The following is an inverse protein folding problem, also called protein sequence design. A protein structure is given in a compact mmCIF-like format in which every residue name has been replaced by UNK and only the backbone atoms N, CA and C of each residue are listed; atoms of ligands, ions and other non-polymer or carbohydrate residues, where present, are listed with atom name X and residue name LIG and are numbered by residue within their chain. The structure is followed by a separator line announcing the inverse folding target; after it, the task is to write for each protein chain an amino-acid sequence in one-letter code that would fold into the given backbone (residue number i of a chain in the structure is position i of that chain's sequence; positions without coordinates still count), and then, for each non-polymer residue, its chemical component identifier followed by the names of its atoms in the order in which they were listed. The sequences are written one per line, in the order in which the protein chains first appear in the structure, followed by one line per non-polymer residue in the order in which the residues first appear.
data_IF_570326984045
#
_entry.id   IF_570326984045
#
_cell.length_a   1.000
_cell.length_b   1.000
_cell.length_c   1.000
_cell.angle_alpha   90.00
_cell.angle_beta   90.00
_cell.angle_gamma   90.00
#
_symmetry.space_group_name_H-M   'P 1'
#
loop_
_entity.id
_entity.type
_entity.pdbx_description
1 polymer ?
#
# COMPACT_ATOMS: atom_id res chain seq x y z
N UNK A 1 17.88 19.48 9.77
CA UNK A 1 15.95 19.61 9.96
C UNK A 1 15.50 19.61 11.68
N UNK A 2 14.68 20.13 11.66
CA UNK A 2 13.80 19.60 13.18
C UNK A 2 13.34 17.84 13.19
N UNK A 3 13.05 17.48 12.16
CA UNK A 3 12.95 16.44 11.54
C UNK A 3 14.43 15.37 12.00
N UNK A 4 15.24 16.20 11.74
CA UNK A 4 16.15 14.90 12.15
C UNK A 4 16.78 14.87 13.51
N UNK A 5 15.96 16.27 14.86
CA UNK A 5 16.21 16.44 15.95
C UNK A 5 15.19 14.89 16.80
N UNK A 6 14.25 14.89 15.85
CA UNK A 6 13.01 13.60 16.91
C UNK A 6 13.67 12.36 16.15
N UNK A 7 14.29 11.98 15.37
CA UNK A 7 15.00 11.08 14.46
C UNK A 7 15.92 10.68 15.56
N UNK A 8 16.97 11.59 15.68
CA UNK A 8 18.02 11.12 16.76
C UNK A 8 17.61 11.02 18.02
N UNK A 9 16.51 11.68 18.93
CA UNK A 9 15.83 11.40 20.10
C UNK A 9 15.48 10.06 20.49
N UNK A 10 14.87 9.31 19.10
CA UNK A 10 14.44 8.00 19.07
C UNK A 10 15.63 7.10 18.84
N UNK A 11 16.70 7.37 17.93
CA UNK A 11 17.76 6.54 18.12
C UNK A 11 18.48 6.13 19.24
N UNK A 12 18.79 7.65 20.22
CA UNK A 12 19.48 8.04 21.00
C UNK A 12 18.94 6.93 22.34
N UNK A 13 17.84 6.94 22.52
CA UNK A 13 16.95 6.05 23.10
C UNK A 13 16.43 4.98 22.91
N UNK A 14 17.02 4.36 21.70
CA UNK A 14 16.67 2.93 21.38
C UNK A 14 15.59 2.86 20.75
N UNK A 15 14.75 3.51 20.67
CA UNK A 15 13.17 3.31 20.33
C UNK A 15 13.32 2.51 19.11
N UNK A 16 14.03 3.35 17.78
CA UNK A 16 14.00 2.97 16.72
C UNK A 16 15.73 2.71 16.33
N UNK A 17 15.97 1.59 15.33
CA UNK A 17 16.91 1.46 15.31
C UNK A 17 17.67 2.26 13.67
N UNK A 18 19.35 1.99 13.31
CA UNK A 18 19.31 2.70 11.93
C UNK A 18 18.51 2.45 11.14
N UNK A 19 18.33 0.97 10.82
CA UNK A 19 18.15 0.35 9.86
C UNK A 19 16.49 0.56 9.69
N UNK A 20 15.81 0.76 10.66
CA UNK A 20 14.15 1.24 10.88
C UNK A 20 13.92 2.71 10.54
N UNK A 21 15.01 2.95 10.54
CA UNK A 21 14.83 4.82 9.89
C UNK A 21 15.36 4.82 8.58
N UNK A 22 15.98 3.94 8.00
CA UNK A 22 16.42 3.89 6.49
C UNK A 22 15.72 3.39 6.13
N UNK A 23 14.98 2.75 6.82
CA UNK A 23 13.65 1.97 6.02
C UNK A 23 12.41 2.83 5.79
N UNK A 24 12.21 3.69 7.10
CA UNK A 24 11.32 4.61 7.15
C UNK A 24 11.32 5.90 6.06
N UNK A 25 12.74 5.93 5.96
CA UNK A 25 13.20 7.40 4.73
C UNK A 25 12.65 6.76 3.33
N UNK A 26 13.34 5.75 3.09
CA UNK A 26 12.59 5.00 1.86
C UNK A 26 11.43 5.12 1.72
N UNK A 27 10.08 4.43 2.65
CA UNK A 27 9.34 4.74 2.39
C UNK A 27 8.64 6.02 2.13
N UNK A 28 9.25 7.05 3.16
CA UNK A 28 8.65 8.22 3.17
C UNK A 28 9.15 8.79 1.54
N UNK A 29 10.29 8.78 1.10
CA UNK A 29 10.69 9.34 -0.38
C UNK A 29 9.81 8.82 -1.17
N UNK A 30 8.76 7.40 -1.28
CA UNK A 30 7.94 6.78 -2.21
C UNK A 30 6.36 7.50 -1.88
N UNK A 31 6.44 7.79 -0.63
CA UNK A 31 4.72 8.25 -0.31
C UNK A 31 4.76 9.99 0.11
N UNK A 32 5.85 10.67 0.37
CA UNK A 32 5.80 11.85 0.80
C UNK A 32 5.55 11.98 2.31
N UNK A 33 5.05 13.26 2.99
CA UNK A 33 5.17 13.22 4.01
C UNK A 33 6.27 13.45 5.41
N UNK A 34 6.08 13.59 6.46
CA UNK A 34 7.06 13.67 7.48
C UNK A 34 7.49 11.89 8.67
N UNK A 35 8.26 11.92 8.75
CA UNK A 35 9.38 10.67 9.05
C UNK A 35 8.78 10.24 9.71
N UNK A 36 8.77 10.51 10.87
CA UNK A 36 8.00 10.37 11.86
C UNK A 36 6.25 9.65 11.65
N UNK A 37 6.03 10.04 10.52
CA UNK A 37 4.38 9.28 10.42
C UNK A 37 4.86 7.99 9.69
N UNK A 38 5.92 7.89 9.31
CA UNK A 38 6.32 6.65 8.83
C UNK A 38 7.07 5.55 9.61
N UNK A 39 7.38 6.19 10.66
CA UNK A 39 8.44 5.43 11.69
C UNK A 39 6.99 4.81 12.92
N UNK A 40 5.62 5.34 12.66
CA UNK A 40 4.86 5.07 13.59
C UNK A 40 3.80 4.42 12.78
N UNK A 41 3.80 4.48 11.43
CA UNK A 41 3.19 3.61 10.22
C UNK A 41 3.46 2.54 10.40
N UNK A 42 4.38 2.09 9.97
CA UNK A 42 5.58 0.90 10.29
C UNK A 42 5.70 0.65 11.42
N UNK A 43 5.35 0.97 12.18
CA UNK A 43 5.02 0.09 13.87
C UNK A 43 6.83 0.21 14.56
N UNK A 44 7.55 1.00 13.83
CA UNK A 44 8.96 1.28 14.45
C UNK A 44 8.89 2.06 15.62
N UNK A 45 8.05 2.51 15.71
CA UNK A 45 8.08 3.40 16.68
C UNK A 45 6.58 3.07 17.28
N UNK A 46 5.96 3.26 18.99
CA UNK A 46 4.63 3.68 19.26
C UNK A 46 4.82 5.06 19.66
N UNK A 47 3.29 5.05 20.04
CA UNK A 47 2.66 6.24 19.78
C UNK A 47 3.29 7.58 20.86
N UNK A 48 3.13 6.59 22.10
CA UNK A 48 4.00 7.44 23.34
C UNK A 48 5.17 7.72 23.13
N UNK A 49 6.20 6.48 22.35
CA UNK A 49 7.63 7.26 22.32
C UNK A 49 8.16 8.55 21.80
N UNK A 50 7.02 8.28 20.35
CA UNK A 50 7.11 9.22 19.63
C UNK A 50 6.30 10.52 20.06
N UNK A 51 5.71 10.66 21.04
CA UNK A 51 4.88 11.99 21.98
C UNK A 51 6.11 12.54 22.49
N UNK A 52 6.54 11.28 23.51
CA UNK A 52 8.10 11.73 24.23
C UNK A 52 8.76 12.55 23.11
N UNK A 53 9.33 12.29 21.90
CA UNK A 53 10.22 12.53 21.46
C UNK A 53 9.74 14.11 20.72
N UNK A 54 8.43 14.22 19.97
CA UNK A 54 7.83 15.51 19.77
C UNK A 54 8.30 16.40 20.72
N UNK A 55 7.64 15.77 22.09
CA UNK A 55 7.35 17.21 23.18
C UNK A 55 8.47 17.45 24.04
N UNK A 56 9.65 16.69 23.55
CA UNK A 56 10.76 17.10 24.10
C UNK A 56 11.47 18.07 22.90
N UNK A 57 11.51 17.93 21.37
CA UNK A 57 11.68 18.56 20.30
C UNK A 57 11.16 20.29 20.55
N UNK A 58 9.75 20.13 20.48
CA UNK A 58 9.09 21.19 20.83
C UNK A 58 8.84 22.30 21.88
N UNK A 59 8.84 21.83 22.70
CA UNK A 59 8.50 22.06 24.29
C UNK A 59 7.31 21.94 24.60
N UNK A 60 6.40 21.61 24.03
CA UNK A 60 4.80 21.61 24.08
C UNK A 60 4.26 20.15 24.28
N UNK A 61 2.80 19.85 25.14
CA UNK A 61 2.48 18.73 24.84
C UNK A 61 2.20 17.90 23.75
N UNK A 62 2.01 17.09 24.04
CA UNK A 62 1.73 16.07 22.51
C UNK A 62 0.20 15.86 22.64
N UNK A 63 -0.74 16.01 21.74
CA UNK A 63 -2.30 15.79 21.33
C UNK A 63 -2.22 14.35 20.55
N UNK A 64 -2.05 12.94 21.63
CA UNK A 64 -2.76 11.59 21.39
C UNK A 64 -3.88 11.44 20.39
N UNK A 65 -3.74 10.82 19.41
CA UNK A 65 -4.77 10.45 18.79
C UNK A 65 -6.40 10.01 19.88
N UNK A 66 -5.90 9.41 20.95
CA UNK A 66 -7.31 9.16 21.64
C UNK A 66 -7.83 10.34 21.86
N UNK A 67 -7.32 11.82 22.34
CA UNK A 67 -7.65 12.57 22.62
C UNK A 67 -8.10 13.60 21.07
N UNK A 68 -7.69 13.07 20.31
CA UNK A 68 -8.24 13.92 18.75
C UNK A 68 -9.55 13.30 18.13
N UNK A 69 -9.66 11.71 18.69
CA UNK A 69 -10.77 10.64 18.43
C UNK A 69 -12.04 11.69 18.72
N UNK A 70 -12.17 12.28 20.28
CA UNK A 70 -13.52 12.55 20.43
C UNK A 70 -13.52 13.98 21.09
N UNK A 71 -13.83 14.86 20.13
CA UNK A 71 -14.01 16.10 20.55
C UNK A 71 -15.27 16.93 20.09
N UNK A 72 -16.04 17.34 21.21
CA UNK A 72 -17.38 17.92 21.32
C UNK A 72 -17.44 18.81 19.91
N UNK A 73 -18.55 19.44 19.79
CA UNK A 73 -19.01 19.87 18.38
C UNK A 73 -18.66 21.28 18.98
N UNK A 74 -19.40 22.26 19.65
CA UNK A 74 -19.06 23.23 20.48
C UNK A 74 -17.30 23.73 20.00
N UNK A 75 -16.27 22.43 20.22
CA UNK A 75 -14.80 22.86 20.01
C UNK A 75 -14.63 23.14 19.11
N UNK A 76 -15.11 22.41 17.94
CA UNK A 76 -14.89 21.88 16.40
C UNK A 76 -15.21 23.46 15.74
N UNK A 77 -16.57 24.07 16.43
CA UNK A 77 -17.03 25.21 16.21
C UNK A 77 -16.19 26.41 16.34
N UNK A 78 -15.21 26.29 16.94
CA UNK A 78 -14.55 27.48 17.19
C UNK A 78 -13.39 27.82 16.47
N UNK A 79 -13.03 26.66 15.26
CA UNK A 79 -12.29 27.06 14.27
C UNK A 79 -13.31 26.36 13.00
N UNK A 80 -13.11 26.89 11.83
CA UNK A 80 -14.01 27.10 11.13
C UNK A 80 -12.92 26.02 10.03
N UNK A 81 -13.61 25.24 9.24
CA UNK A 81 -13.40 24.09 8.06
C UNK A 81 -12.04 24.71 7.11
N UNK A 82 -12.01 26.40 6.85
CA UNK A 82 -11.19 26.62 5.97
C UNK A 82 -9.54 26.78 6.79
N UNK A 83 -10.09 27.72 7.46
CA UNK A 83 -8.78 28.11 8.55
C UNK A 83 -8.27 26.44 9.29
N UNK A 84 -8.99 25.40 9.90
CA UNK A 84 -8.38 23.86 10.22
C UNK A 84 -7.98 23.71 8.83
N UNK A 85 -8.33 23.44 7.98
CA UNK A 85 -7.58 22.99 6.74
C UNK A 85 -6.33 23.70 6.33
N UNK A 86 -6.43 24.92 5.93
CA UNK A 86 -5.04 25.84 5.81
C UNK A 86 -4.02 25.70 6.56
N UNK A 87 -4.50 26.08 7.74
CA UNK A 87 -2.87 25.81 8.91
C UNK A 87 -2.72 24.60 9.26
N UNK A 88 -3.80 23.39 8.77
CA UNK A 88 -3.52 22.09 9.31
C UNK A 88 -3.24 22.04 10.88
N UNK A 89 -4.31 21.95 11.06
CA UNK A 89 -5.14 22.47 12.64
C UNK A 89 -6.40 21.53 13.14
N UNK A 90 -6.01 21.06 13.93
CA UNK A 90 -7.72 20.57 14.81
C UNK A 90 -7.88 21.08 16.27
N UNK A 91 -8.81 21.57 16.28
CA UNK A 91 -9.48 22.38 18.12
C UNK A 91 -9.33 20.31 18.99
N UNK A 92 -9.07 20.25 19.89
CA UNK A 92 -9.59 19.05 20.68
C UNK A 92 -10.04 19.69 22.11
N UNK A 93 -9.86 20.69 22.48
CA UNK A 93 -10.64 21.27 23.79
C UNK A 93 -10.65 22.21 24.39
N UNK A 94 -11.79 22.60 25.69
CA UNK A 94 -12.09 24.61 25.34
C UNK A 94 -12.20 24.16 27.02
N UNK A 95 -10.95 24.62 27.78
CA UNK A 95 -11.34 25.02 29.16
C UNK A 95 -10.70 25.97 29.41
N UNK A 96 -11.37 27.53 30.51
CA UNK A 96 -11.02 28.94 31.07
C UNK A 96 -10.43 29.38 29.70
N UNK A 97 -11.74 29.74 29.17
CA UNK A 97 -11.16 30.34 27.37
C UNK A 97 -9.88 30.52 26.64
N UNK A 98 -9.38 29.06 27.24
CA UNK A 98 -8.07 28.55 26.48
C UNK A 98 -8.39 27.22 25.53
N UNK A 99 -8.49 27.38 24.32
CA UNK A 99 -8.73 26.45 23.18
C UNK A 99 -7.53 25.82 22.87
N UNK A 100 -7.55 24.53 23.50
CA UNK A 100 -6.37 23.47 23.50
C UNK A 100 -6.45 23.18 21.82
N UNK A 101 -5.81 23.44 20.71
CA UNK A 101 -5.27 22.92 19.46
C UNK A 101 -3.96 22.35 18.98
N UNK A 102 -4.15 20.99 18.41
CA UNK A 102 -3.76 19.77 17.84
C UNK A 102 -2.70 21.03 16.72
N UNK A 103 -1.47 20.61 16.19
CA UNK A 103 -0.69 21.77 15.12
C UNK A 103 0.59 20.61 15.32
N UNK A 104 0.80 20.46 13.04
CA UNK A 104 2.06 20.08 13.16
C UNK A 104 3.58 21.18 13.71
N UNK A 105 2.99 22.34 13.51
CA UNK A 105 4.08 23.26 13.84
C UNK A 105 3.80 24.47 15.15
N UNK A 106 3.78 23.63 16.26
CA UNK A 106 3.04 24.62 17.52
C UNK A 106 3.91 25.93 17.22
N UNK A 107 5.23 26.27 16.60
CA UNK A 107 5.96 27.63 16.51
C UNK A 107 5.28 28.40 15.29
N UNK A 108 4.43 27.96 14.98
CA UNK A 108 4.02 28.94 13.46
C UNK A 108 3.45 30.12 14.37
N UNK A 109 3.86 31.06 14.13
CA UNK A 109 3.34 32.52 14.78
C UNK A 109 2.37 32.90 13.97
N UNK A 110 1.87 32.74 12.55
CA UNK A 110 0.54 33.26 11.78
C UNK A 110 -0.05 32.75 12.08
N UNK A 111 -0.17 31.19 12.58
CA UNK A 111 -1.04 30.26 12.27
C UNK A 111 -2.17 30.26 13.41
N UNK A 112 -1.21 30.56 14.79
CA UNK A 112 -1.64 30.99 15.45
C UNK A 112 -2.39 32.27 15.97
N UNK A 113 -1.77 33.54 15.17
CA UNK A 113 -2.46 34.64 15.64
C UNK A 113 -3.65 34.53 14.92
N UNK A 114 -3.79 33.92 13.73
CA UNK A 114 -5.26 33.58 12.87
C UNK A 114 -6.47 32.71 13.70
N UNK A 115 -5.40 31.97 13.87
CA UNK A 115 -6.48 30.85 15.07
C UNK A 115 -7.24 32.20 16.55
N UNK A 116 -5.73 32.79 16.97
CA UNK A 116 -6.64 33.71 18.28
C UNK A 116 -7.67 34.56 17.69
N UNK A 117 -7.07 35.36 16.56
CA UNK A 117 -8.22 36.19 15.81
C UNK A 117 -9.29 35.85 15.97
N UNK A 118 -9.70 34.21 14.96
CA UNK A 118 -10.72 33.78 14.58
C UNK A 118 -11.67 33.39 15.71
N UNK A 119 -11.24 32.35 16.79
CA UNK A 119 -11.26 32.02 17.66
C UNK A 119 -12.03 32.94 18.83
N UNK A 120 -11.30 33.95 19.37
CA UNK A 120 -11.92 34.95 20.02
C UNK A 120 -11.32 34.18 22.07
N UNK A 121 -10.45 33.14 21.45
CA UNK A 121 -10.06 32.54 22.64
C UNK A 121 -8.19 32.73 22.63
N UNK A 122 -7.84 32.05 24.30
CA UNK A 122 -6.21 32.30 23.77
C UNK A 122 -5.82 30.75 23.72
N UNK A 123 -5.29 31.00 22.72
CA UNK A 123 -4.88 29.48 21.73
C UNK A 123 -3.63 29.16 22.86
N UNK A 124 -3.65 27.61 23.42
CA UNK A 124 -3.00 26.42 23.83
C UNK A 124 -2.75 25.41 22.65
N UNK A 125 -0.85 25.90 22.26
CA UNK A 125 -0.47 24.87 21.10
C UNK A 125 -0.03 23.47 21.59
N UNK A 126 -0.41 22.44 21.33
CA UNK A 126 -0.18 21.27 21.20
C UNK A 126 0.35 20.45 19.96
N UNK A 127 1.18 19.63 19.67
CA UNK A 127 2.09 19.09 18.84
C UNK A 127 1.55 17.82 18.57
N UNK A 128 1.24 17.24 17.30
CA UNK A 128 0.78 16.39 16.75
C UNK A 128 1.53 15.37 15.55
N UNK A 129 1.26 14.40 15.39
CA UNK A 129 1.90 13.60 14.54
C UNK A 129 0.95 14.12 12.68
N UNK A 130 1.68 14.07 11.98
CA UNK A 130 0.61 14.47 10.79
C UNK A 130 -0.47 13.03 10.48
N UNK A 131 0.06 12.11 10.92
CA UNK A 131 -1.27 10.95 10.48
C UNK A 131 -1.68 11.25 11.76
N UNK A 132 -1.97 11.77 12.82
CA UNK A 132 -2.72 11.57 13.98
C UNK A 132 -3.59 13.29 13.45
N UNK A 133 -2.89 14.25 12.84
CA UNK A 133 -3.39 15.22 12.48
C UNK A 133 -4.70 15.06 11.64
N UNK A 134 -3.86 14.37 10.23
CA UNK A 134 -5.15 13.61 8.85
C UNK A 134 -5.97 13.12 9.69
N UNK A 135 -5.80 11.95 10.52
CA UNK A 135 -6.66 11.51 10.86
C UNK A 135 -8.22 12.40 11.39
N UNK A 136 -8.15 13.40 12.20
CA UNK A 136 -8.77 14.10 13.13
C UNK A 136 -9.49 14.85 12.02
N UNK A 137 -8.98 15.77 11.55
CA UNK A 137 -9.32 16.56 10.11
C UNK A 137 -10.32 15.95 9.05
N UNK A 138 -9.87 14.76 8.76
CA UNK A 138 -10.86 13.72 8.30
C UNK A 138 -12.04 13.67 8.78
N UNK A 139 -12.13 13.04 9.65
CA UNK A 139 -13.09 12.83 10.76
C UNK A 139 -14.01 13.59 11.10
N UNK A 140 -13.62 14.95 11.57
CA UNK A 140 -14.56 16.43 12.04
C UNK A 140 -14.95 17.38 11.02
N UNK A 141 -13.82 17.53 10.26
CA UNK A 141 -14.16 18.48 9.41
C UNK A 141 -14.66 17.49 7.92
N UNK A 142 -14.24 16.44 7.69
CA UNK A 142 -14.22 15.86 6.69
C UNK A 142 -13.69 16.36 5.35
N UNK A 143 -12.79 16.78 5.72
CA UNK A 143 -11.65 17.35 4.55
C UNK A 143 -10.90 16.23 4.36
N UNK A 144 -10.43 16.09 2.93
CA UNK A 144 -9.57 15.17 2.02
C UNK A 144 -8.75 15.82 2.14
N UNK A 145 -7.55 15.65 3.42
CA UNK A 145 -5.94 16.05 3.30
C UNK A 145 -5.35 15.53 1.91
N UNK A 146 -5.42 16.10 0.58
CA UNK A 146 -4.66 15.79 -0.54
C UNK A 146 -3.23 16.05 0.01
N UNK A 147 -2.12 14.78 -0.29
CA UNK A 147 -0.98 14.58 -0.21
C UNK A 147 -0.46 13.91 0.82
N UNK A 148 -1.64 13.02 2.13
CA UNK A 148 -1.09 12.41 3.02
C UNK A 148 -1.98 10.95 2.69
N UNK A 149 -1.16 10.25 1.78
CA UNK A 149 -1.38 8.82 1.33
C UNK A 149 -1.42 8.13 2.22
N UNK A 150 -2.60 7.08 2.77
CA UNK A 150 -2.60 6.42 3.98
C UNK A 150 -1.84 4.87 3.50
N UNK A 151 -1.63 5.04 4.64
CA UNK A 151 -0.75 3.62 5.43
C UNK A 151 -1.55 3.08 6.05
N UNK A 152 -1.92 2.19 6.81
CA UNK A 152 -3.10 1.66 7.67
C UNK A 152 -2.30 1.46 9.07
N UNK A 153 -2.18 1.36 9.67
CA UNK A 153 -1.32 0.79 10.56
C UNK A 153 -1.50 -0.09 11.42
N UNK A 154 -0.32 -1.09 11.25
CA UNK A 154 -0.69 -2.55 11.65
C UNK A 154 -0.03 -2.42 13.16
N UNK A 155 -1.17 -3.13 14.14
CA UNK A 155 -1.18 -3.86 15.33
C UNK A 155 0.50 -3.52 16.08
N UNK A 156 1.03 -3.46 16.83
CA UNK A 156 2.19 -3.09 17.71
C UNK A 156 2.42 -4.84 17.43
N UNK A 157 3.54 -5.50 16.63
CA UNK A 157 3.81 -7.00 17.06
C UNK A 157 4.70 -6.97 17.97
N UNK A 158 4.44 -7.71 19.02
CA UNK A 158 5.41 -7.93 20.42
C UNK A 158 7.11 -8.28 19.79
N UNK A 159 7.88 -6.70 20.40
CA UNK A 159 9.40 -6.98 19.93
C UNK A 159 9.93 -8.48 20.24
N UNK A 160 10.33 -9.39 19.51
CA UNK A 160 11.70 -10.22 19.99
C UNK A 160 12.72 -9.95 20.20
N UNK A 161 13.66 -9.88 20.68
CA UNK A 161 14.89 -9.50 21.44
C UNK A 161 15.20 -10.20 20.33
N UNK A 162 16.84 -9.30 19.70
CA UNK A 162 17.74 -9.54 18.35
C UNK A 162 18.43 -10.76 19.45
N UNK A 163 19.15 -11.37 18.33
CA UNK A 163 20.04 -12.37 17.70
C UNK A 163 20.75 -12.28 16.71
N UNK A 164 22.05 -11.26 16.60
CA UNK A 164 23.22 -11.24 15.77
C UNK A 164 23.45 -12.77 15.55
N UNK A 165 24.30 -12.76 13.94
CA UNK A 165 25.60 -12.52 13.96
C UNK A 165 25.98 -12.06 11.85
N UNK A 166 26.56 -12.36 11.55
CA UNK A 166 28.37 -11.63 11.66
C UNK A 166 28.72 -10.40 10.45
N UNK A 167 29.80 -10.27 10.74
CA UNK A 167 30.42 -8.95 9.78
C UNK A 167 30.80 -9.59 8.37
N UNK A 168 30.97 -8.79 7.65
CA UNK A 168 32.30 -8.07 6.30
C UNK A 168 32.66 -9.37 5.28
N UNK A 169 32.62 -8.96 3.68
CA UNK A 169 33.62 -8.82 3.21
C UNK A 169 33.39 -7.90 1.70
N UNK A 170 34.74 -7.65 1.24
CA UNK A 170 34.76 -6.37 0.27
C UNK A 170 34.64 -6.45 -1.10
N UNK A 171 34.11 -5.45 -1.64
CA UNK A 171 34.83 -4.34 -3.14
C UNK A 171 34.98 -4.74 -4.64
N UNK A 172 34.10 -4.42 -5.39
CA UNK A 172 34.13 -3.65 -6.54
C UNK A 172 35.21 -4.42 -7.77
N UNK A 173 34.95 -3.48 -8.81
CA UNK A 173 34.61 -3.81 -10.11
C UNK A 173 34.78 -4.17 -11.45
N UNK A 174 34.07 -4.40 -12.64
CA UNK A 174 34.30 -4.28 -13.87
C UNK A 174 33.68 -4.03 -15.14
N UNK A 175 33.44 -3.34 -15.53
CA UNK A 175 32.50 -2.94 -16.98
C UNK A 175 32.94 -3.66 -18.00
N UNK A 176 31.83 -4.48 -18.76
CA UNK A 176 32.35 -4.48 -20.74
C UNK A 176 30.96 -4.14 -21.24
N UNK A 177 31.19 -3.70 -22.47
CA UNK A 177 30.45 -3.26 -23.29
C UNK A 177 29.13 -4.20 -23.82
N UNK A 178 27.70 -3.62 -24.55
CA UNK A 178 27.23 -4.36 -24.96
C UNK A 178 27.41 -3.90 -25.92
N UNK A 179 26.77 -5.65 -26.72
CA UNK A 179 26.56 -5.73 -28.31
C UNK A 179 25.02 -5.19 -28.23
N UNK A 180 24.23 -5.10 -29.37
CA UNK A 180 22.41 -4.58 -29.75
C UNK A 180 21.74 -6.00 -29.07
N UNK A 181 20.73 -5.79 -28.10
CA UNK A 181 19.93 -6.66 -27.66
C UNK A 181 18.81 -6.77 -28.16
N UNK A 182 17.82 -7.51 -29.18
CA UNK A 182 16.66 -7.72 -29.81
C UNK A 182 15.69 -7.76 -28.91
N UNK A 183 14.72 -6.87 -29.31
CA UNK A 183 13.19 -6.56 -28.35
C UNK A 183 12.40 -7.76 -27.84
N UNK A 184 11.45 -8.06 -27.48
CA UNK A 184 10.63 -8.86 -27.01
C UNK A 184 9.56 -9.14 -28.61
N UNK A 185 9.76 -8.42 -29.30
CA UNK A 185 8.28 -8.45 -30.30
C UNK A 185 9.85 -8.77 -31.55
N UNK A 186 11.11 -9.19 -31.54
CA UNK A 186 11.70 -9.71 -32.50
C UNK A 186 11.97 -8.74 -33.32
N UNK A 187 12.13 -7.44 -32.97
CA UNK A 187 12.98 -6.62 -33.71
C UNK A 187 13.80 -5.48 -32.90
N UNK A 188 15.01 -4.99 -33.85
CA UNK A 188 16.11 -4.11 -33.55
C UNK A 188 15.56 -2.43 -33.03
N UNK A 189 16.17 -2.28 -32.11
CA UNK A 189 15.56 -1.32 -31.35
C UNK A 189 15.60 0.02 -31.94
N UNK A 190 16.03 0.28 -32.97
CA UNK A 190 16.47 1.78 -33.77
C UNK A 190 15.54 2.08 -34.58
N UNK A 191 14.45 1.44 -34.83
CA UNK A 191 13.41 1.72 -35.96
C UNK A 191 12.53 2.81 -35.35
N UNK A 192 12.64 3.88 -36.10
CA UNK A 192 11.75 5.20 -35.78
C UNK A 192 10.43 4.78 -37.06
N UNK A 193 9.03 4.13 -36.39
CA UNK A 193 7.99 5.04 -36.91
C UNK A 193 6.96 5.28 -36.01
N UNK A 194 6.48 6.21 -36.69
CA UNK A 194 5.31 7.34 -36.14
C UNK A 194 4.37 6.94 -35.86
N UNK A 195 3.70 7.23 -34.86
CA UNK A 195 2.00 7.34 -33.82
C UNK A 195 1.08 8.55 -34.19
N UNK A 196 0.38 8.30 -34.85
CA UNK A 196 -0.98 8.99 -35.08
C UNK A 196 -1.63 9.68 -33.51
N UNK A 197 -2.04 11.02 -33.93
CA UNK A 197 -2.29 11.17 -32.63
C UNK A 197 -4.09 11.36 -32.40
N UNK A 198 -4.65 10.58 -32.82
CA UNK A 198 -6.10 10.93 -32.86
C UNK A 198 -7.26 10.13 -32.88
N UNK A 199 -7.30 9.29 -31.42
CA UNK A 199 -8.71 8.59 -30.78
C UNK A 199 -8.61 9.34 -29.26
N UNK A 200 -8.47 9.99 -28.81
CA UNK A 200 -9.35 10.45 -28.09
C UNK A 200 -10.93 10.48 -28.17
N UNK A 201 -11.67 9.59 -27.10
CA UNK A 201 -13.27 9.56 -26.98
C UNK A 201 -13.35 9.81 -25.62
N UNK A 202 -14.26 10.59 -25.18
CA UNK A 202 -15.09 10.98 -23.86
C UNK A 202 -16.73 10.47 -24.64
N UNK A 203 -17.41 10.37 -23.13
CA UNK A 203 -18.07 9.53 -22.75
C UNK A 203 -19.20 9.05 -22.98
N UNK A 204 -20.35 7.73 -23.43
CA UNK A 204 -21.46 7.56 -23.59
C UNK A 204 -22.01 6.76 -22.12
N UNK A 205 -23.17 7.55 -21.77
CA UNK A 205 -24.01 7.35 -20.52
C UNK A 205 -25.04 6.13 -20.35
N UNK A 206 -25.08 5.09 -19.26
CA UNK A 206 -25.70 3.90 -19.09
C UNK A 206 -27.47 4.34 -18.64
N UNK A 207 -28.36 3.28 -19.58
CA UNK A 207 -29.47 3.38 -18.79
C UNK A 207 -30.52 2.51 -17.57
N UNK A 208 -30.76 3.47 -16.35
CA UNK A 208 -31.90 2.74 -15.91
C UNK A 208 -31.79 1.29 -15.94
N UNK A 209 -31.86 0.82 -15.00
CA UNK A 209 -32.33 -0.61 -14.34
C UNK A 209 -34.18 -0.39 -13.56
N UNK A 210 -34.53 -1.52 -13.25
CA UNK A 210 -35.88 -1.42 -13.04
C UNK A 210 -36.00 -2.21 -11.64
N UNK A 211 -36.90 -2.09 -10.34
CA UNK A 211 -36.69 -2.27 -9.29
C UNK A 211 -36.98 -3.70 -8.46
N UNK A 212 -36.20 -3.88 -7.18
CA UNK A 212 -36.47 -5.37 -7.27
C UNK A 212 -37.76 -5.51 -6.25
N UNK A 213 -38.10 -6.64 -6.38
CA UNK A 213 -39.32 -7.22 -5.85
C UNK A 213 -38.85 -7.83 -4.60
N UNK A 214 -40.62 -7.68 -3.37
CA UNK A 214 -39.75 -7.66 -1.83
C UNK A 214 -40.28 -8.95 -0.99
N UNK A 215 -40.03 -8.62 -0.21
CA UNK A 215 -40.52 -9.66 1.13
C UNK A 215 -41.22 -11.11 1.06
N UNK A 216 -40.86 -12.45 1.20
CA UNK A 216 -41.71 -12.94 2.48
C UNK A 216 -41.14 -13.59 3.24
N UNK A 217 -41.92 -13.77 4.40
CA UNK A 217 -41.14 -13.76 5.76
C UNK A 217 -41.01 -15.19 5.60
N UNK A 218 -39.88 -15.73 7.47
CA UNK A 218 -39.24 -16.59 7.76
C UNK A 218 -40.04 -18.10 8.13
N UNK A 219 -39.64 -18.97 7.43
CA UNK A 219 -39.87 -20.45 8.43
C UNK A 219 -39.07 -21.33 8.63
N UNK A 220 -39.39 -21.01 10.62
CA UNK A 220 -38.35 -22.51 10.88
C UNK A 220 -38.64 -23.59 11.14
N UNK A 221 -38.11 -24.70 10.68
CA UNK A 221 -38.65 -26.23 11.02
C UNK A 221 -37.25 -26.70 11.52
N UNK A 222 -37.27 -27.79 12.13
CA UNK A 222 -36.28 -28.06 13.25
C UNK A 222 -35.09 -29.07 12.27
N UNK A 223 -33.78 -29.05 12.96
CA UNK A 223 -32.53 -29.30 12.51
C UNK A 223 -33.12 -30.98 12.34
N UNK A 224 -32.98 -31.78 11.40
CA UNK A 224 -32.47 -33.37 11.35
C UNK A 224 -31.01 -33.38 11.77
N UNK A 225 -30.72 -34.66 12.23
CA UNK A 225 -29.50 -35.15 13.14
C UNK A 225 -28.31 -34.84 11.94
N UNK A 226 -27.14 -34.54 12.25
CA UNK A 226 -26.15 -34.93 11.30
C UNK A 226 -25.52 -36.30 10.95
N UNK A 227 -25.57 -36.45 10.37
CA UNK A 227 -24.98 -37.73 9.81
C UNK A 227 -23.30 -37.65 9.72
N UNK A 228 -22.50 -38.44 10.36
CA UNK A 228 -21.09 -38.83 10.42
C UNK A 228 -20.51 -38.14 9.32
N UNK A 229 -19.96 -37.11 9.98
CA UNK A 229 -18.97 -36.36 8.54
C UNK A 229 -17.88 -37.52 8.45
N UNK A 230 -17.24 -37.88 7.36
CA UNK A 230 -16.54 -39.09 6.47
C UNK A 230 -15.04 -38.59 6.97
N UNK A 231 -14.32 -39.41 7.06
CA UNK A 231 -13.10 -39.48 7.16
C UNK A 231 -12.32 -38.30 6.68
N UNK A 232 -11.94 -37.39 6.76
CA UNK A 232 -11.02 -36.57 5.54
C UNK A 232 -10.12 -37.59 4.88
N UNK A 233 -9.98 -37.31 3.42
CA UNK A 233 -9.13 -38.04 2.23
C UNK A 233 -7.83 -37.60 3.02
N UNK A 234 -6.74 -38.63 2.51
CA UNK A 234 -5.40 -39.14 2.92
C UNK A 234 -5.00 -37.28 2.37
N UNK A 235 -4.20 -36.69 3.60
CA UNK A 235 -3.58 -35.30 3.20
C UNK A 235 -2.82 -35.16 1.88
N UNK A 236 -3.47 -34.32 1.54
CA UNK A 236 -3.26 -33.61 0.39
C UNK A 236 -1.91 -33.34 0.52
N UNK A 237 -0.52 -33.20 -0.07
CA UNK A 237 1.02 -32.35 0.24
C UNK A 237 0.51 -31.18 0.21
N UNK A 238 1.00 -30.50 1.39
CA UNK A 238 1.18 -28.95 1.58
C UNK A 238 1.10 -28.07 0.31
N UNK A 239 -0.08 -27.00 0.20
CA UNK A 239 0.07 -26.27 -0.80
C UNK A 239 1.20 -25.46 -1.44
N UNK A 240 2.08 -25.31 -0.53
CA UNK A 240 3.43 -24.67 -0.76
C UNK A 240 4.12 -25.71 -1.51
N UNK A 241 4.20 -27.08 -1.01
CA UNK A 241 5.35 -27.80 -1.64
C UNK A 241 4.57 -28.17 -2.90
N UNK A 242 3.34 -28.13 -3.20
CA UNK A 242 2.47 -28.66 -4.64
C UNK A 242 3.07 -27.45 -5.80
N UNK A 243 2.82 -26.24 -4.96
CA UNK A 243 2.90 -24.91 -5.52
C UNK A 243 4.90 -25.11 -6.30
N UNK A 244 5.51 -25.61 -5.30
CA UNK A 244 6.60 -25.55 -5.59
C UNK A 244 7.57 -26.59 -6.58
N UNK A 245 6.62 -27.60 -6.64
CA UNK A 245 6.65 -29.02 -7.76
C UNK A 245 6.19 -28.32 -8.63
N UNK A 246 4.87 -27.30 -8.79
CA UNK A 246 4.67 -26.89 -10.10
C UNK A 246 5.27 -25.87 -10.77
N UNK A 247 5.85 -25.28 -10.05
CA UNK A 247 7.14 -24.46 -10.23
C UNK A 247 8.03 -24.32 -10.87
N UNK A 248 8.78 -25.82 -10.26
CA UNK A 248 10.13 -26.37 -10.79
C UNK A 248 9.86 -27.16 -11.87
N UNK A 249 8.78 -27.86 -12.25
CA UNK A 249 8.42 -28.72 -13.55
C UNK A 249 7.84 -28.02 -14.93
N UNK A 250 7.49 -26.36 -14.17
CA UNK A 250 6.83 -25.37 -15.69
C UNK A 250 7.29 -25.59 -16.65
N UNK A 251 6.22 -25.88 -18.00
CA UNK A 251 6.90 -26.34 -19.43
C UNK A 251 7.14 -24.55 -19.87
N UNK A 252 6.09 -23.85 -19.71
CA UNK A 252 6.18 -22.39 -19.84
C UNK A 252 5.79 -21.09 -19.29
N UNK A 253 5.79 -19.98 -19.47
CA UNK A 253 5.14 -18.93 -18.72
C UNK A 253 3.69 -19.19 -18.09
N UNK A 254 2.73 -19.68 -18.50
CA UNK A 254 1.54 -19.52 -18.48
C UNK A 254 1.11 -20.83 -17.61
N UNK A 255 1.73 -21.84 -17.87
CA UNK A 255 2.32 -22.88 -16.68
C UNK A 255 2.41 -22.52 -14.99
N UNK A 256 3.55 -21.26 -15.49
CA UNK A 256 3.96 -21.03 -13.75
C UNK A 256 2.63 -20.03 -13.52
N UNK A 257 2.35 -19.40 -14.54
CA UNK A 257 1.49 -17.92 -13.84
C UNK A 257 0.05 -19.04 -13.46
N UNK A 258 -0.39 -19.71 -13.87
CA UNK A 258 -1.45 -20.76 -13.44
C UNK A 258 -1.11 -21.29 -12.18
N UNK A 259 -0.20 -22.10 -11.83
CA UNK A 259 0.48 -22.52 -10.93
C UNK A 259 0.13 -21.53 -9.48
N UNK A 260 0.91 -20.03 -9.55
CA UNK A 260 0.95 -19.08 -8.69
C UNK A 260 -0.69 -18.56 -8.48
N UNK A 261 -1.42 -18.36 -9.78
CA UNK A 261 -2.69 -17.86 -9.07
C UNK A 261 -3.53 -18.64 -8.87
N UNK A 262 -3.66 -20.03 -8.57
CA UNK A 262 -4.24 -21.34 -8.01
C UNK A 262 -3.78 -21.41 -6.63
N UNK A 263 -2.39 -21.26 -6.46
CA UNK A 263 -2.13 -20.91 -5.06
C UNK A 263 -2.57 -20.26 -4.37
N UNK A 264 -2.51 -18.85 -5.61
CA UNK A 264 -3.38 -17.04 -4.11
C UNK A 264 -4.75 -17.31 -4.52
N UNK A 265 -5.67 -17.98 -5.17
CA UNK A 265 -6.89 -17.86 -5.06
C UNK A 265 -7.32 -18.65 -4.00
N UNK A 266 -6.39 -19.25 -2.92
CA UNK A 266 -7.09 -19.72 -2.13
C UNK A 266 -6.92 -18.75 -0.66
N UNK A 267 -6.09 -18.14 -1.16
CA UNK A 267 -5.96 -16.88 -0.05
C UNK A 267 -6.50 -15.14 -0.15
N UNK A 268 -6.71 -15.41 -1.35
CA UNK A 268 -7.25 -14.08 -2.07
C UNK A 268 -8.63 -14.07 -2.81
N UNK A 269 -9.40 -12.82 -2.57
CA UNK A 269 -11.00 -13.40 -3.50
C UNK A 269 -10.80 -13.02 -4.62
N UNK A 270 -9.69 -12.13 -5.09
CA UNK A 270 -9.13 -11.75 -6.37
C UNK A 270 -7.41 -11.78 -6.27
N UNK A 271 -6.97 -12.50 -7.38
CA UNK A 271 -5.64 -12.61 -7.94
C UNK A 271 -5.44 -12.16 -9.25
N UNK A 272 -3.96 -11.13 -9.78
CA UNK A 272 -3.84 -11.08 -11.04
C UNK A 272 -2.40 -11.20 -10.79
N UNK A 273 -1.54 -11.68 -12.18
CA UNK A 273 -0.32 -11.12 -12.71
C UNK A 273 -0.18 -10.63 -13.87
N UNK A 274 0.66 -9.74 -13.67
CA UNK A 274 1.21 -8.30 -14.85
C UNK A 274 2.56 -8.69 -14.87
N UNK A 275 2.81 -8.37 -16.09
CA UNK A 275 4.58 -8.45 -17.01
C UNK A 275 4.64 -6.48 -17.11
N UNK A 276 5.87 -6.86 -16.61
CA UNK A 276 6.71 -5.42 -16.58
C UNK A 276 7.61 -5.80 -18.03
N UNK A 277 7.58 -4.31 -18.80
CA UNK A 277 8.02 -3.72 -19.77
C UNK A 277 8.80 -2.21 -19.42
N UNK A 278 9.25 -2.00 -20.69
CA UNK A 278 9.95 -0.76 -21.40
C UNK A 278 8.87 0.50 -21.15
N UNK A 279 7.46 0.13 -21.77
CA UNK A 279 6.43 0.63 -22.34
C UNK A 279 5.37 0.86 -20.98
N UNK A 280 5.57 0.23 -20.01
CA UNK A 280 4.48 0.42 -18.90
C UNK A 280 4.37 -1.28 -18.12
N UNK A 281 3.22 -1.39 -17.57
CA UNK A 281 2.69 -2.73 -17.19
C UNK A 281 1.86 -3.45 -17.89
N UNK A 282 1.50 -4.72 -17.92
CA UNK A 282 0.54 -5.37 -19.13
C UNK A 282 -0.25 -6.37 -18.01
N UNK A 283 -1.40 -6.36 -18.35
CA UNK A 283 -2.04 -7.68 -17.40
C UNK A 283 -1.70 -9.20 -18.23
N UNK A 284 -1.69 -10.08 -17.40
CA UNK A 284 -1.02 -11.74 -17.87
C UNK A 284 -2.25 -12.67 -18.22
N UNK A 285 -2.49 -12.99 -16.53
CA UNK A 285 -3.31 -13.28 -16.15
C UNK A 285 -4.29 -13.24 -14.54
N UNK A 286 -5.36 -13.87 -14.42
CA UNK A 286 -5.87 -13.39 -13.11
C UNK A 286 -6.95 -14.79 -13.00
N UNK A 287 -7.47 -14.32 -11.52
CA UNK A 287 -8.49 -15.29 -10.73
C UNK A 287 -9.17 -14.05 -10.19
N UNK A 288 -10.58 -14.55 -10.06
CA UNK A 288 -11.30 -13.61 -9.17
C UNK A 288 -12.66 -13.09 -9.94
N UNK A 289 -13.57 -12.76 -9.65
CA UNK A 289 -14.16 -11.92 -10.11
C UNK A 289 -13.89 -10.78 -10.89
N UNK A 290 -14.38 -10.18 -11.43
CA UNK A 290 -13.61 -9.11 -12.91
C UNK A 290 -12.36 -9.19 -12.93
N UNK A 291 -11.78 -10.34 -12.43
CA UNK A 291 -9.84 -10.59 -12.82
C UNK A 291 -10.23 -11.93 -13.73
N UNK A 292 -11.08 -11.67 -14.47
CA UNK A 292 -10.83 -12.92 -15.75
C UNK A 292 -9.61 -12.72 -16.58
N UNK A 293 -8.62 -13.77 -17.30
CA UNK A 293 -7.69 -13.57 -17.87
C UNK A 293 -7.57 -13.13 -19.17
N UNK A 294 -8.81 -13.28 -19.92
CA UNK A 294 -8.48 -12.31 -20.91
C UNK A 294 -9.05 -10.47 -20.85
N UNK A 295 -10.13 -10.02 -19.86
CA UNK A 295 -10.03 -9.12 -19.28
C UNK A 295 -8.70 -8.09 -19.19
N UNK A 296 -8.07 -9.12 -18.43
CA UNK A 296 -6.82 -8.85 -17.97
C UNK A 296 -5.78 -8.55 -18.72
N UNK A 297 -5.52 -9.32 -20.15
CA UNK A 297 -4.82 -9.21 -21.19
C UNK A 297 -5.06 -7.72 -22.09
N UNK A 298 -6.20 -7.37 -21.28
CA UNK A 298 -6.50 -5.93 -22.53
C UNK A 298 -5.87 -4.67 -21.48
N UNK A 299 -5.44 -5.03 -20.51
CA UNK A 299 -5.07 -4.12 -19.77
C UNK A 299 -3.26 -3.54 -19.53
N UNK A 300 -3.29 -2.68 -19.64
CA UNK A 300 -2.30 -1.50 -19.96
C UNK A 300 -1.61 -0.44 -18.96
N UNK A 301 -0.91 -0.52 -18.22
CA UNK A 301 -0.56 0.87 -17.28
C UNK A 301 0.54 1.38 -17.36
N UNK A 302 0.52 2.99 -17.52
CA UNK A 302 1.95 3.50 -17.95
C UNK A 302 2.54 3.46 -16.36
N UNK A 303 4.34 3.39 -16.69
CA UNK A 303 5.21 2.81 -15.56
C UNK A 303 5.01 4.71 -15.22
N UNK A 304 5.08 5.26 -15.28
CA UNK A 304 5.40 7.02 -14.99
C UNK A 304 3.71 7.16 -14.24
N UNK A 305 2.35 6.27 -14.55
CA UNK A 305 1.15 6.45 -13.67
C UNK A 305 1.78 6.77 -12.44
N UNK A 306 0.78 7.16 -11.85
CA UNK A 306 1.14 7.05 -9.93
C UNK A 306 -0.03 6.24 -9.33
N UNK A 307 0.31 5.04 -9.63
CA UNK A 307 -0.07 3.92 -8.72
C UNK A 307 0.28 2.66 -8.18
N UNK A 308 -0.75 1.66 -7.13
CA UNK A 308 0.01 0.94 -6.15
C UNK A 308 0.92 -0.11 -6.90
N UNK A 309 0.81 -0.13 -7.85
CA UNK A 309 1.58 -0.94 -9.10
C UNK A 309 2.95 -0.21 -9.15
N UNK A 310 3.18 0.75 -9.40
CA UNK A 310 4.38 1.50 -9.51
C UNK A 310 5.13 2.46 -8.19
N UNK A 311 4.26 2.31 -7.03
CA UNK A 311 4.84 2.25 -5.94
C UNK A 311 5.61 0.65 -5.65
N UNK A 312 5.02 -0.27 -6.29
CA UNK A 312 5.84 -1.44 -5.81
C UNK A 312 6.75 -1.84 -6.66
N UNK A 313 6.91 -0.77 -8.07
CA UNK A 313 8.04 -1.34 -8.65
C UNK A 313 9.45 -0.09 -8.09
N UNK A 314 9.13 0.79 -7.84
CA UNK A 314 10.16 1.80 -6.88
C UNK A 314 10.70 0.86 -6.23
N UNK A 315 9.72 0.66 -5.44
CA UNK A 315 10.05 0.42 -3.86
C UNK A 315 11.14 -1.04 -3.93
N UNK A 316 10.63 -1.84 -5.07
CA UNK A 316 11.46 -3.46 -5.17
C UNK A 316 11.20 -4.54 -4.19
N UNK A 317 10.13 -3.91 -3.68
CA UNK A 317 9.60 -4.49 -2.39
C UNK A 317 7.89 -4.76 -2.72
N UNK A 318 7.65 -5.30 -1.68
CA UNK A 318 6.00 -5.35 -1.61
C UNK A 318 5.25 -3.84 -1.58
N UNK A 319 4.03 -3.64 -1.97
CA UNK A 319 2.88 -2.56 -1.31
C UNK A 319 1.93 -3.41 -0.65
N UNK A 320 1.70 -2.75 0.53
CA UNK A 320 0.24 -2.94 0.95
C UNK A 320 -0.17 -2.23 1.98
N UNK A 321 -1.45 -1.84 1.74
CA UNK A 321 -2.24 -0.77 2.12
C UNK A 321 -3.33 -0.77 1.01
N UNK A 322 -3.66 1.13 1.89
CA UNK A 322 -5.58 1.34 0.79
C UNK A 322 -4.78 1.89 -0.54
N UNK A 323 -6.09 1.57 -1.24
CA UNK A 323 -6.20 1.89 -2.62
C UNK A 323 -6.71 2.99 -2.54
N UNK A 324 -5.21 3.95 -3.04
CA UNK A 324 -5.59 5.58 -3.48
C UNK A 324 -6.68 5.57 -4.37
N UNK A 325 -7.52 6.63 -4.28
CA UNK A 325 -8.57 6.73 -5.33
C UNK A 325 -8.41 7.79 -6.52
N UNK A 326 -6.85 7.38 -6.35
CA UNK A 326 -6.07 8.28 -8.38
C UNK A 326 -6.98 7.71 -9.11
N UNK A 327 -6.80 8.54 -10.14
CA UNK A 327 -7.64 8.50 -11.53
C UNK A 327 -7.24 7.08 -12.42
N UNK A 328 -5.64 6.94 -12.25
CA UNK A 328 -4.67 5.73 -12.77
C UNK A 328 -5.58 4.68 -11.89
N UNK A 329 -5.67 4.81 -10.93
CA UNK A 329 -6.34 3.14 -10.09
C UNK A 329 -7.38 3.07 -10.35
N UNK A 330 -8.84 4.22 -10.32
CA UNK A 330 -10.29 3.90 -10.63
C UNK A 330 -10.35 3.08 -12.46
N UNK A 331 -9.49 3.62 -13.08
CA UNK A 331 -9.99 3.38 -14.53
C UNK A 331 -9.23 1.92 -14.21
N UNK A 332 -8.15 1.30 -13.79
CA UNK A 332 -7.10 0.45 -13.96
C UNK A 332 -8.75 -0.56 -13.32
N UNK A 333 -8.94 -0.38 -11.71
CA UNK A 333 -9.52 -1.26 -11.65
C UNK A 333 -11.55 -1.23 -12.13
N UNK A 334 -11.23 -0.32 -12.74
CA UNK A 334 -12.99 0.02 -13.62
C UNK A 334 -12.65 -1.02 -15.18
N UNK A 335 -11.99 -1.23 -15.21
CA UNK A 335 -10.97 -2.18 -16.69
C UNK A 335 -10.95 -3.41 -16.08
N UNK A 336 -10.60 -3.54 -14.80
CA UNK A 336 -10.35 -4.98 -14.01
C UNK A 336 -12.00 -5.29 -13.40
N UNK A 337 -13.30 -4.98 -13.65
CA UNK A 337 -14.56 -5.74 -13.61
C UNK A 337 -14.90 -5.37 -11.99
N UNK A 338 -14.86 -3.95 -11.57
CA UNK A 338 -15.44 -3.91 -10.22
C UNK A 338 -15.43 -2.48 -9.93
N UNK A 339 -15.12 -2.37 -8.61
CA UNK A 339 -15.08 -1.22 -7.47
C UNK A 339 -13.59 -1.43 -6.81
N UNK A 340 -12.82 0.30 -6.63
CA UNK A 340 -11.93 0.41 -5.99
C UNK A 340 -11.63 -0.67 -4.85
N UNK A 341 -10.71 -1.17 -4.39
CA UNK A 341 -10.83 -2.50 -3.46
C UNK A 341 -10.23 -1.40 -1.86
N UNK A 342 -10.60 -1.63 -0.75
CA UNK A 342 -10.54 -1.08 0.54
C UNK A 342 -8.81 -1.23 0.57
N UNK A 343 -8.49 -2.44 0.10
CA UNK A 343 -6.93 -2.76 0.72
C UNK A 343 -6.40 -3.41 -0.64
N UNK A 344 -4.81 -3.55 -1.09
CA UNK A 344 -4.32 -4.62 -1.78
C UNK A 344 -2.84 -4.90 -1.25
N UNK A 345 -2.55 -6.18 -1.98
CA UNK A 345 -0.97 -6.12 -2.02
C UNK A 345 -0.64 -6.23 -3.45
N UNK A 346 0.63 -6.29 -3.65
CA UNK A 346 1.22 -5.92 -4.81
C UNK A 346 2.80 -6.48 -4.53
N UNK A 347 3.55 -7.39 -5.01
CA UNK A 347 4.69 -7.95 -4.86
C UNK A 347 5.18 -8.11 -6.40
N UNK A 348 6.59 -7.39 -6.45
CA UNK A 348 7.28 -7.63 -6.90
C UNK A 348 7.95 -9.18 -7.65
N UNK A 349 8.22 -10.05 -8.63
CA UNK A 349 8.84 -11.15 -8.46
C UNK A 349 9.79 -10.65 -9.74
N UNK A 350 11.32 -10.66 -9.07
CA UNK A 350 12.32 -10.17 -9.43
C UNK A 350 12.98 -11.24 -10.35
N UNK A 351 13.39 -11.47 -11.65
CA UNK A 351 14.72 -11.86 -12.28
C UNK A 351 15.82 -11.62 -12.56
N UNK A 352 16.84 -11.94 -11.80
CA UNK A 352 17.92 -11.50 -12.33
C UNK A 352 17.98 -10.48 -11.20
N UNK A 353 18.25 -8.88 -11.45
CA UNK A 353 18.11 -7.51 -10.87
C UNK A 353 16.87 -6.77 -11.32
N UNK A 354 15.80 -7.49 -12.22
CA UNK A 354 14.65 -6.52 -12.46
C UNK A 354 13.67 -7.06 -12.18
N UNK A 355 12.37 -6.26 -12.13
CA UNK A 355 11.20 -6.85 -11.79
C UNK A 355 10.71 -7.00 -13.27
N UNK A 356 10.21 -8.20 -13.13
CA UNK A 356 9.67 -8.89 -14.47
C UNK A 356 8.11 -8.94 -14.19
N UNK A 357 7.26 -9.10 -13.42
CA UNK A 357 5.99 -8.91 -12.96
C UNK A 357 6.16 -9.01 -11.55
N UNK A 358 4.57 -8.56 -11.65
CA UNK A 358 3.64 -7.78 -10.28
C UNK A 358 3.06 -9.09 -9.93
N UNK A 359 2.58 -9.56 -8.67
CA UNK A 359 1.80 -10.34 -8.46
C UNK A 359 0.75 -9.18 -7.93
N UNK A 360 -0.50 -9.37 -7.84
CA UNK A 360 -1.71 -8.56 -6.86
C UNK A 360 -2.52 -8.91 -6.22
N UNK A 361 -3.05 -8.86 -5.32
CA UNK A 361 -3.71 -9.87 -4.42
C UNK A 361 -5.05 -8.54 -3.67
N UNK A 362 -5.75 -8.96 -3.95
CA UNK A 362 -7.47 -8.65 -3.29
C UNK A 362 -8.54 -9.02 -2.72
N UNK A 363 -9.56 -8.45 -1.11
CA UNK A 363 -10.45 -9.18 -0.77
C UNK A 363 -11.76 -8.52 -1.30
N UNK A 364 -11.98 -8.35 -2.24
CA UNK A 364 -13.17 -7.28 -3.38
C UNK A 364 -13.36 -6.16 -2.46
N UNK A 365 -14.42 -6.63 -1.68
CA UNK A 365 -15.21 -5.17 -0.99
C UNK A 365 -14.69 -5.43 0.47
N UNK A 366 -14.21 -6.01 1.13
CA UNK A 366 -13.77 -6.80 2.18
C UNK A 366 -12.09 -6.55 2.29
N UNK A 367 -11.89 -5.69 3.37
CA UNK A 367 -10.36 -5.08 3.93
C UNK A 367 -9.56 -6.09 3.89
N UNK A 368 -8.38 -6.32 3.42
CA UNK A 368 -7.23 -7.56 3.43
C UNK A 368 -6.68 -7.02 4.87
N UNK A 369 -7.23 -8.18 6.10
CA UNK A 369 -6.67 -7.46 7.35
C UNK A 369 -4.89 -8.08 7.50
N UNK A 370 -4.96 -9.49 7.25
CA UNK A 370 -3.79 -9.78 7.63
C UNK A 370 -2.49 -10.88 6.72
N UNK A 371 -2.23 -10.63 5.80
CA UNK A 371 -2.18 -11.21 4.44
C UNK A 371 -0.34 -11.86 4.98
N UNK A 372 -0.52 -12.81 4.35
CA UNK A 372 0.68 -13.59 4.94
C UNK A 372 2.11 -13.10 3.89
N UNK A 373 2.30 -11.71 4.56
CA UNK A 373 3.77 -11.38 3.38
C UNK A 373 4.89 -12.15 3.67
N UNK A 374 5.46 -12.84 4.63
CA UNK A 374 6.56 -13.85 4.68
C UNK A 374 6.05 -14.81 3.65
N UNK A 375 5.11 -15.43 3.41
CA UNK A 375 5.03 -16.59 2.58
C UNK A 375 4.61 -16.09 1.27
N UNK A 376 4.44 -14.94 0.51
CA UNK A 376 3.88 -14.46 -0.12
C UNK A 376 5.69 -14.13 -1.12
N UNK A 377 6.40 -13.53 -0.05
CA UNK A 377 7.51 -13.15 -0.39
C UNK A 377 8.11 -14.17 -0.94
N UNK A 378 8.32 -15.55 -0.06
CA UNK A 378 9.09 -16.63 -0.38
C UNK A 378 8.73 -17.01 -1.93
N UNK A 379 7.36 -16.74 -1.66
CA UNK A 379 6.50 -17.32 -3.31
C UNK A 379 6.79 -16.64 -4.14
N UNK A 380 6.91 -15.14 -4.33
CA UNK A 380 7.49 -14.57 -5.54
C UNK A 380 8.69 -14.43 -5.78
N UNK A 381 9.95 -14.78 -4.51
CA UNK A 381 11.36 -15.57 -4.99
C UNK A 381 11.19 -16.56 -5.69
N UNK A 382 10.85 -17.71 -5.46
CA UNK A 382 10.78 -19.00 -6.06
C UNK A 382 10.21 -18.82 -7.37
N UNK A 383 9.37 -18.05 -7.89
CA UNK A 383 8.63 -18.10 -8.99
C UNK A 383 9.73 -16.85 -10.26
N UNK A 384 10.01 -16.08 -9.28
CA UNK A 384 11.22 -15.66 -9.86
C UNK A 384 12.49 -16.08 -10.24
N UNK A 385 12.89 -17.36 -9.43
CA UNK A 385 14.11 -18.18 -10.03
C UNK A 385 13.52 -19.17 -11.22
N UNK A 386 12.16 -19.44 -11.21
CA UNK A 386 11.52 -20.37 -11.80
C UNK A 386 11.38 -19.43 -13.29
N UNK A 387 10.96 -18.53 -13.67
CA UNK A 387 11.29 -17.81 -14.87
C UNK A 387 12.32 -17.21 -15.05
N UNK A 388 13.85 -17.64 -14.30
CA UNK A 388 15.16 -17.73 -14.51
C UNK A 388 15.42 -18.73 -15.87
N UNK A 389 15.13 -19.91 -14.45
CA UNK A 389 15.34 -20.72 -15.54
C UNK A 389 14.52 -21.40 -17.01
N UNK A 390 13.25 -20.70 -17.15
CA UNK A 390 12.94 -20.95 -18.37
C UNK A 390 13.54 -20.12 -19.11
N UNK A 391 13.37 -18.45 -18.97
CA UNK A 391 14.56 -17.84 -19.62
C UNK A 391 15.71 -18.61 -20.42
N UNK A 392 16.37 -18.98 -19.49
CA UNK A 392 17.56 -20.15 -19.82
C UNK A 392 17.41 -21.12 -20.92
N UNK A 393 16.43 -22.04 -20.98
CA UNK A 393 15.97 -22.98 -20.96
C UNK A 393 15.76 -22.84 -22.77
N UNK A 394 14.93 -21.59 -23.33
CA UNK A 394 14.62 -21.19 -24.49
C UNK A 394 15.38 -20.15 -25.00
N UNK A 395 16.95 -19.54 -24.21
CA UNK A 395 18.06 -19.25 -24.70
C UNK A 395 18.70 -20.65 -25.61
N UNK A 396 18.74 -21.38 -24.89
CA UNK A 396 19.78 -22.50 -25.02
C UNK A 396 18.84 -23.53 -25.89
N UNK A 397 17.15 -23.80 -26.22
CA UNK A 397 16.72 -24.10 -27.52
C UNK A 397 16.39 -23.50 -28.39
N UNK A 398 17.23 -22.40 -28.81
CA UNK A 398 17.12 -21.70 -30.38
C UNK A 398 16.00 -21.29 -30.63
N UNK A 399 15.34 -20.43 -30.17
CA UNK A 399 14.46 -19.07 -30.73
C UNK A 399 15.17 -17.88 -30.18
#
# INVERSE_FOLDING_TARGET
MLTDRVTRYLLDRGAVTPAQVDEARRTQSFFGGALETHLLKLGFVDEEKLGDALTETYGVPYASGERLRFVPPEVLAAVPPEIASRHRVCPFRLEDRRLRVAMLNPRDARALAELQATAGLRIEPWITSEFRLVQALERHYRLPIEGVRSITLAPPAPLRSSRRPPERETAAPVSKEAEPEIGLDGRPLDAEIGFDDSVYFSPAQAPAGPPAPEDRPSSSAPAAPEAPVPPPPPAAADPLERLEAALATAADRDELADALLSYCASRSARCALFAVGRDGIRGLAGRGRGFETETLKQVAISAEAPTVFDAALRCRDFYFGVVPPLPANRDLYTVLGGRLPAMALVLPIQVKNRTAALLYLDDDERPMTHPDIPAMRRVTAKAGLAFEILLLRNKLRGI
#
